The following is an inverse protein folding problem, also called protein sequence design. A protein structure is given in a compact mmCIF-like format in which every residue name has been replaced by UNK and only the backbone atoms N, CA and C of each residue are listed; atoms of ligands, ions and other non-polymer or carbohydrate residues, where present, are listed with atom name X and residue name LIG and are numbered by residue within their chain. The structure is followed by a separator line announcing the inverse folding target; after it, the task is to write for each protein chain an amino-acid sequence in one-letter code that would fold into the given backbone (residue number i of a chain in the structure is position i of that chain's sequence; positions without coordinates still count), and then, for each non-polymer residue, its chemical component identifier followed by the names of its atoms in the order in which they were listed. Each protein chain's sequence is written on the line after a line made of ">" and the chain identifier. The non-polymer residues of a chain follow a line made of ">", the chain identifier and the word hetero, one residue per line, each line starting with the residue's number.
data_IF_998723750924
#
_entry.id   IF_998723750924
#
_cell.length_a   1.000
_cell.length_b   1.000
_cell.length_c   1.000
_cell.angle_alpha   90.00
_cell.angle_beta   90.00
_cell.angle_gamma   90.00
#
_symmetry.space_group_name_H-M   'P 1'
#
loop_
_entity.id
_entity.type
_entity.pdbx_description
1 polymer ?
#
# COMPACT_ATOMS: atom_id res chain seq x y z
N UNK A 1 -15.50 -1.65 -12.63
CA UNK A 1 -14.84 -0.31 -12.61
C UNK A 1 -13.82 -0.39 -12.30
N UNK A 2 -12.53 0.48 -12.42
CA UNK A 2 -11.36 0.20 -11.70
C UNK A 2 -10.84 1.26 -11.03
N UNK A 3 -10.19 1.38 -10.23
CA UNK A 3 -9.65 2.48 -9.21
C UNK A 3 -8.35 2.30 -9.04
N UNK A 4 -7.32 3.17 -9.56
CA UNK A 4 -5.85 3.26 -9.47
C UNK A 4 -5.42 4.36 -9.08
N UNK A 5 -4.41 3.99 -8.20
CA UNK A 5 -3.32 5.09 -7.61
C UNK A 5 -2.16 4.66 -7.57
N UNK A 6 -1.50 5.94 -7.62
CA UNK A 6 0.48 6.05 -8.04
C UNK A 6 0.90 6.22 -6.30
N UNK A 7 1.64 5.59 -6.32
CA UNK A 7 2.41 5.48 -4.83
C UNK A 7 3.99 6.00 -4.92
N UNK A 8 4.00 7.14 -4.91
CA UNK A 8 5.59 7.69 -5.59
C UNK A 8 6.50 6.98 -3.68
N UNK A 9 7.24 6.87 -4.58
CA UNK A 9 8.63 6.76 -3.49
C UNK A 9 9.12 7.90 -2.43
N UNK A 10 9.57 7.29 -1.39
CA UNK A 10 9.72 8.59 -0.36
C UNK A 10 11.13 8.52 -0.31
N UNK A 11 11.88 9.68 0.87
CA UNK A 11 13.21 9.36 1.09
C UNK A 11 12.83 10.32 2.24
N UNK A 12 13.58 10.02 3.80
CA UNK A 12 13.79 10.71 4.69
C UNK A 12 14.91 11.51 4.36
N UNK A 13 14.76 13.13 4.02
CA UNK A 13 15.70 14.29 4.42
C UNK A 13 16.20 14.37 5.84
N UNK A 14 15.42 14.44 6.46
CA UNK A 14 15.93 14.00 8.09
C UNK A 14 15.42 13.15 8.67
N UNK A 15 16.07 12.28 9.63
CA UNK A 15 15.06 11.03 10.51
C UNK A 15 16.00 11.71 12.47
N UNK A 16 15.09 12.03 12.84
CA UNK A 16 15.20 12.04 14.27
C UNK A 16 14.70 10.80 15.45
N UNK A 17 15.13 10.29 15.78
CA UNK A 17 14.37 9.28 16.71
C UNK A 17 14.93 9.59 17.84
N UNK A 18 13.86 9.71 18.67
CA UNK A 18 14.28 9.65 20.51
C UNK A 18 13.69 8.81 21.12
N UNK A 19 13.80 9.23 22.27
CA UNK A 19 14.30 7.59 23.33
C UNK A 19 12.97 6.79 23.21
N UNK A 20 13.33 5.48 23.68
CA UNK A 20 12.25 4.35 23.93
C UNK A 20 11.15 4.59 24.52
N UNK A 21 9.45 4.81 24.41
CA UNK A 21 8.51 4.74 25.11
C UNK A 21 8.66 3.53 25.36
N UNK A 22 7.41 3.50 26.85
CA UNK A 22 6.84 2.87 27.53
C UNK A 22 6.67 1.60 26.96
N UNK A 23 6.13 2.12 25.54
CA UNK A 23 5.07 0.75 24.95
C UNK A 23 6.44 -0.19 23.67
N UNK A 24 7.70 0.43 24.04
CA UNK A 24 8.67 -0.41 22.87
C UNK A 24 8.97 0.54 21.96
N UNK A 25 8.19 1.28 21.21
CA UNK A 25 7.99 2.23 20.01
C UNK A 25 8.81 3.74 20.51
N UNK A 26 9.62 3.93 19.50
CA UNK A 26 10.71 5.67 19.59
C UNK A 26 9.58 6.21 18.78
N UNK A 27 9.60 7.55 19.48
CA UNK A 27 8.94 8.53 18.74
C UNK A 27 10.02 9.23 17.62
N UNK A 28 9.22 9.63 16.25
CA UNK A 28 9.90 10.12 15.62
C UNK A 28 9.77 11.33 15.24
N UNK A 29 10.59 12.06 14.66
CA UNK A 29 10.55 13.18 13.48
C UNK A 29 11.13 12.91 12.33
N UNK A 30 10.34 13.56 11.09
CA UNK A 30 10.72 13.02 9.71
C UNK A 30 10.65 14.27 8.95
N UNK A 31 11.65 14.58 8.06
CA UNK A 31 11.20 15.44 6.90
C UNK A 31 11.57 14.45 5.88
N UNK A 32 9.78 14.33 5.00
CA UNK A 32 10.29 13.25 3.75
C UNK A 32 10.08 13.85 2.57
N UNK A 33 10.61 13.28 1.55
CA UNK A 33 10.27 13.83 0.24
C UNK A 33 10.24 12.89 -0.68
N UNK A 34 8.86 13.32 -1.65
CA UNK A 34 8.42 12.11 -2.35
C UNK A 34 9.00 12.13 -4.20
N UNK A 35 9.54 11.67 -4.70
CA UNK A 35 9.50 11.47 -5.79
C UNK A 35 8.77 11.16 -7.33
N UNK A 36 9.11 11.42 -8.36
CA UNK A 36 7.73 11.35 -9.32
C UNK A 36 7.85 9.82 -10.05
N UNK A 37 8.45 8.56 -9.26
CA UNK A 37 8.35 7.48 -9.58
C UNK A 37 8.22 6.28 -8.25
N UNK A 38 7.06 5.40 -8.73
CA UNK A 38 6.65 4.70 -7.96
C UNK A 38 5.75 3.63 -8.23
N UNK A 39 5.26 2.77 -7.17
CA UNK A 39 4.80 1.85 -7.30
C UNK A 39 2.72 1.88 -8.21
N UNK A 40 2.17 1.57 -8.68
CA UNK A 40 0.71 1.31 -8.65
C UNK A 40 -0.02 0.54 -8.07
N UNK A 41 -1.09 0.83 -7.73
CA UNK A 41 -2.14 -0.70 -7.25
C UNK A 41 -3.27 0.11 -7.70
N UNK A 42 -3.58 -0.82 -8.60
CA UNK A 42 -5.13 -1.32 -8.92
C UNK A 42 -6.76 -1.89 -8.17
N UNK A 43 -7.25 -1.45 -8.02
CA UNK A 43 -8.47 -1.88 -7.47
C UNK A 43 -9.46 -2.01 -8.63
N UNK A 44 -9.89 -3.44 -8.99
CA UNK A 44 -11.04 -3.90 -9.79
C UNK A 44 -12.06 -4.69 -9.58
N UNK A 45 -13.28 -4.09 -9.66
CA UNK A 45 -14.35 -4.47 -9.62
C UNK A 45 -14.57 -5.60 -10.50
N UNK A 46 -15.12 -6.71 -10.00
CA UNK A 46 -15.76 -7.64 -10.88
C UNK A 46 -15.10 -8.66 -12.09
N UNK A 47 -13.49 -8.84 -11.26
CA UNK A 47 -12.59 -9.57 -11.23
C UNK A 47 -12.53 -10.35 -10.48
N UNK A 48 -11.63 -12.13 -10.87
CA UNK A 48 -11.51 -12.65 -9.92
C UNK A 48 -10.41 -11.79 -8.42
N UNK A 49 -11.20 -12.24 -7.59
CA UNK A 49 -10.79 -12.00 -6.26
C UNK A 49 -9.10 -12.66 -6.07
N UNK A 50 -8.21 -11.51 -5.41
CA UNK A 50 -6.98 -11.69 -5.70
C UNK A 50 -5.91 -10.60 -6.15
N UNK A 51 -4.93 -10.99 -5.47
CA UNK A 51 -3.45 -10.13 -5.64
C UNK A 51 -2.45 -10.72 -7.19
N UNK A 52 -2.52 -9.64 -8.49
CA UNK A 52 -1.49 -10.13 -9.12
C UNK A 52 -0.39 -8.70 -9.72
N UNK A 53 0.75 -9.18 -9.51
CA UNK A 53 1.79 -8.49 -9.24
C UNK A 53 2.25 -8.51 -10.64
N UNK A 54 2.95 -7.42 -10.91
CA UNK A 54 3.84 -7.08 -12.40
C UNK A 54 4.84 -6.32 -12.37
N UNK A 55 5.42 -5.58 -13.11
CA UNK A 55 6.70 -4.51 -12.94
C UNK A 55 7.83 -5.57 -13.00
N UNK A 56 8.93 -4.47 -12.98
CA UNK A 56 10.01 -4.85 -12.86
C UNK A 56 11.22 -5.63 -11.92
N UNK A 57 9.93 -5.13 -10.60
CA UNK A 57 10.73 -5.56 -9.04
C UNK A 57 9.31 -6.95 -8.46
N UNK A 58 8.42 -6.99 -9.61
CA UNK A 58 7.55 -8.41 -9.57
C UNK A 58 7.73 -9.43 -8.38
N UNK A 59 8.82 -9.84 -8.04
CA UNK A 59 9.45 -11.07 -7.35
C UNK A 59 9.58 -10.77 -6.29
N UNK A 60 10.42 -9.23 -6.00
CA UNK A 60 10.37 -8.79 -4.69
C UNK A 60 8.87 -8.59 -4.01
N UNK A 61 7.59 -8.53 -4.42
CA UNK A 61 6.35 -8.66 -3.67
C UNK A 61 6.18 -9.69 -2.59
N UNK A 62 5.58 -9.79 -1.39
CA UNK A 62 5.56 -10.53 -0.78
C UNK A 62 4.05 -11.33 -1.33
N UNK A 63 4.17 -12.48 -1.56
CA UNK A 63 2.62 -13.37 -2.20
C UNK A 63 1.61 -13.73 -0.63
N UNK A 64 0.48 -14.29 -1.07
CA UNK A 64 -0.57 -13.68 -0.58
C UNK A 64 -0.92 -13.12 0.83
N UNK A 65 -1.33 -13.37 1.95
CA UNK A 65 -1.81 -12.32 3.22
C UNK A 65 -0.62 -11.70 3.60
N UNK A 66 0.72 -12.00 3.62
CA UNK A 66 1.97 -11.38 3.41
C UNK A 66 1.76 -9.63 3.00
N UNK A 67 1.30 -9.76 1.99
CA UNK A 67 1.03 -8.91 1.12
C UNK A 67 -0.21 -7.78 1.70
N UNK A 68 0.25 -6.10 2.34
CA UNK A 68 -0.63 -5.77 3.04
C UNK A 68 -1.46 -5.16 2.13
N UNK A 69 -1.35 -5.30 0.83
CA UNK A 69 -2.67 -4.38 -0.48
C UNK A 69 -3.83 -5.53 -0.30
N UNK A 70 -3.55 -7.14 -0.51
CA UNK A 70 -4.50 -8.28 -0.01
C UNK A 70 -5.11 -8.18 1.41
N UNK A 71 -4.08 -8.02 2.65
CA UNK A 71 -4.91 -7.54 3.57
C UNK A 71 -5.55 -6.54 4.16
N UNK A 72 -5.31 -5.38 3.94
CA UNK A 72 -6.24 -4.28 3.80
C UNK A 72 -7.68 -4.40 3.14
N UNK A 73 -7.40 -4.97 1.72
CA UNK A 73 -8.84 -5.13 1.38
C UNK A 73 -9.47 -6.40 1.80
N UNK A 74 -9.05 -6.90 2.49
CA UNK A 74 -9.84 -8.14 3.57
C UNK A 74 -10.48 -7.92 4.75
N UNK A 75 -9.40 -6.86 5.19
CA UNK A 75 -9.98 -6.35 6.20
C UNK A 75 -10.87 -5.12 6.32
N UNK A 76 -10.82 -4.42 5.36
CA UNK A 76 -11.90 -3.67 4.42
C UNK A 76 -13.58 -4.32 4.01
N UNK A 77 -12.96 -5.07 3.47
CA UNK A 77 -14.22 -6.27 3.24
C UNK A 77 -14.95 -7.27 4.10
N UNK A 78 -14.00 -7.61 5.41
CA UNK A 78 -14.64 -7.74 6.48
C UNK A 78 -15.76 -6.99 7.15
N UNK A 79 -14.66 -5.73 7.87
CA UNK A 79 -15.00 -4.56 8.64
C UNK A 79 -16.40 -3.93 7.82
N UNK A 80 -16.71 -3.94 6.28
CA UNK A 80 -18.26 -3.49 5.43
C UNK A 80 -19.13 -4.33 5.72
N UNK A 81 -18.69 -5.95 5.84
CA UNK A 81 -19.56 -7.32 6.41
C UNK A 81 -19.67 -7.33 4.82
N UNK A 82 -18.98 -7.71 3.67
CA UNK A 82 -19.42 -7.58 2.24
C UNK A 82 -18.49 -8.51 1.55
N UNK A 83 -18.75 -9.46 0.83
CA UNK A 83 -17.54 -10.35 0.74
C UNK A 83 -16.31 -9.47 -0.58
N UNK A 84 -15.22 -10.10 -0.27
CA UNK A 84 -14.03 -9.58 -0.91
C UNK A 84 -13.86 -10.18 -2.78
N UNK A 85 -14.46 -8.91 -2.85
CA UNK A 85 -15.26 -9.12 -4.73
C UNK A 85 -14.12 -8.36 -5.72
N UNK A 86 -12.68 -8.07 -5.06
CA UNK A 86 -12.03 -7.26 -6.13
C UNK A 86 -10.74 -7.65 -6.05
N UNK A 87 -10.51 -7.65 -7.70
CA UNK A 87 -9.29 -8.03 -8.30
C UNK A 87 -8.43 -6.88 -8.01
N UNK A 88 -7.08 -7.28 -7.19
CA UNK A 88 -5.92 -6.00 -6.82
C UNK A 88 -4.90 -6.45 -7.52
N UNK A 89 -4.38 -5.21 -8.78
CA UNK A 89 -3.20 -5.71 -9.31
C UNK A 89 -2.29 -4.18 -8.78
N UNK A 90 -0.52 -4.74 -8.31
CA UNK A 90 0.07 -4.01 -8.07
C UNK A 90 1.49 -4.04 -9.14
N UNK A 91 1.44 -2.68 -9.53
CA UNK A 91 2.68 -2.85 -10.58
C UNK A 91 3.74 -2.07 -9.67
N UNK A 92 4.69 -3.09 -9.81
CA UNK A 92 6.14 -2.79 -8.69
C UNK A 92 7.37 -2.43 -9.47
N UNK A 93 7.93 -1.05 -8.75
CA UNK A 93 8.85 -0.36 -9.45
C UNK A 93 9.39 -0.41 -8.53
N UNK A 94 9.38 0.00 -7.34
CA UNK A 94 10.26 -0.01 -5.85
C UNK A 94 11.20 -1.11 -5.60
N UNK A 95 11.95 -1.20 -5.18
CA UNK A 95 12.32 -2.09 -4.01
C UNK A 95 11.96 -2.53 -2.88
N UNK A 96 11.71 -3.59 -2.55
CA UNK A 96 11.05 -3.96 -1.11
C UNK A 96 12.13 -3.43 0.05
N UNK A 97 11.47 -3.13 0.92
CA UNK A 97 12.80 -2.85 2.54
C UNK A 97 13.50 -1.49 2.31
N UNK A 98 13.02 -0.72 0.93
CA UNK A 98 14.29 0.10 0.75
C UNK A 98 13.95 1.44 1.67
N UNK A 99 13.16 1.11 2.55
CA UNK A 99 12.60 3.00 3.36
C UNK A 99 11.79 3.69 2.62
N UNK A 100 11.05 3.47 1.38
CA UNK A 100 10.53 4.04 0.41
C UNK A 100 9.10 4.03 0.06
N UNK A 101 8.63 3.24 1.22
CA UNK A 101 7.41 4.00 1.52
C UNK A 101 6.11 3.31 0.58
N UNK A 102 6.45 2.57 -1.05
CA UNK A 102 6.06 2.09 -1.98
C UNK A 102 4.67 1.72 -1.51
N UNK A 103 4.50 0.36 -1.31
CA UNK A 103 3.34 -0.47 -0.96
C UNK A 103 2.45 0.19 0.06
N UNK A 104 2.99 1.09 1.16
CA UNK A 104 1.81 1.33 1.92
C UNK A 104 0.95 2.60 1.86
N UNK A 105 2.11 3.15 0.99
CA UNK A 105 1.59 4.51 0.18
C UNK A 105 -0.23 4.32 -0.53
N UNK A 106 0.42 3.44 -1.53
CA UNK A 106 -0.50 3.02 -2.68
C UNK A 106 -1.92 2.50 -1.96
N UNK A 107 -1.77 1.69 -1.16
CA UNK A 107 -2.93 1.46 -0.12
C UNK A 107 -3.34 2.36 0.19
N UNK A 108 -2.81 3.19 0.80
CA UNK A 108 -3.82 4.49 1.82
C UNK A 108 -4.72 5.30 0.77
N UNK A 109 -3.72 5.52 -0.59
CA UNK A 109 -4.76 6.17 -1.35
C UNK A 109 -5.76 5.53 -2.22
N UNK A 110 -5.55 3.85 -2.51
CA UNK A 110 -6.89 3.40 -3.20
C UNK A 110 -8.29 2.94 -1.91
N UNK A 111 -7.57 3.01 -0.94
CA UNK A 111 -8.52 2.80 -0.43
C UNK A 111 -9.59 3.98 0.30
N UNK A 112 -8.81 4.82 0.78
CA UNK A 112 -9.24 6.45 1.25
C UNK A 112 -10.21 6.52 -0.33
N UNK A 113 -9.84 6.28 -1.55
CA UNK A 113 -10.24 6.65 -2.56
C UNK A 113 -11.72 6.08 -3.35
N UNK A 114 -11.64 4.46 -2.61
CA UNK A 114 -13.01 3.86 -2.42
C UNK A 114 -13.61 4.22 -1.50
N UNK A 115 -13.55 4.41 -0.11
CA UNK A 115 -14.25 4.74 1.07
C UNK A 115 -15.24 5.95 0.31
N UNK A 116 -14.63 6.93 0.00
CA UNK A 116 -15.08 8.29 -0.38
C UNK A 116 -16.46 7.96 -1.61
N UNK A 117 -16.27 6.99 -2.36
CA UNK A 117 -17.52 6.40 -3.74
C UNK A 117 -18.23 6.10 -3.10
N UNK A 118 -18.24 5.39 -1.56
CA UNK A 118 -19.14 3.79 -1.33
C UNK A 118 -20.06 5.08 0.02
N UNK A 119 -19.31 6.49 0.18
CA UNK A 119 -20.57 7.41 1.15
C UNK A 119 -21.73 8.31 -0.05
#
# INVERSE_FOLDING_TARGET
>A
MSLTAFAPAKVNLLLHVGPPGADGFHPLVSLAAFADVGDRLSLIEGGEPGLTVSGRLADDAPAGLDNLALRAVTDLAAALGRPQDLSIRLDKELPMAAGLGGGSAAMGSSLSSRIDRSC
#
